data_IF_984781731964
#
_entry.id   IF_984781731964
#
_cell.length_a   1.000
_cell.length_b   1.000
_cell.length_c   1.000
_cell.angle_alpha   90.00
_cell.angle_beta   90.00
_cell.angle_gamma   90.00
#
_symmetry.space_group_name_H-M   'P 1'
#
loop_
_entity.id
_entity.type
_entity.pdbx_description
1 polymer ?
#
# COMPACT_ATOMS: atom_id res chain seq x y z
N UNK A 1 7.94 -5.28 -28.11
CA UNK A 1 7.13 -6.24 -27.59
C UNK A 1 5.65 -5.88 -27.93
N UNK A 2 4.65 -6.99 -28.11
CA UNK A 2 3.24 -6.27 -28.61
C UNK A 2 2.59 -5.75 -26.74
N UNK A 3 2.12 -4.53 -26.89
CA UNK A 3 1.84 -3.53 -25.47
C UNK A 3 0.34 -4.77 -25.25
N UNK A 4 -0.79 -4.42 -26.48
CA UNK A 4 -1.53 -5.14 -26.67
C UNK A 4 -2.10 -6.15 -25.85
N UNK A 5 -1.20 -7.05 -25.14
CA UNK A 5 -1.20 -8.24 -24.11
C UNK A 5 -1.31 -7.63 -22.87
N UNK A 6 -0.99 -6.06 -22.49
CA UNK A 6 -1.16 -5.53 -21.26
C UNK A 6 -2.68 -5.45 -20.84
N UNK A 7 -3.62 -5.50 -21.60
CA UNK A 7 -4.71 -5.24 -21.32
C UNK A 7 -5.44 -6.05 -20.14
N UNK A 8 -6.26 -5.53 -19.37
CA UNK A 8 -7.07 -5.91 -17.96
C UNK A 8 -6.29 -5.73 -16.76
N UNK A 9 -7.00 -6.56 -15.78
CA UNK A 9 -7.15 -6.15 -14.43
C UNK A 9 -5.94 -6.95 -14.15
N UNK A 10 -4.35 -6.68 -13.67
CA UNK A 10 -3.27 -7.23 -12.71
C UNK A 10 -3.55 -6.39 -11.00
N UNK A 11 -2.79 -7.39 -10.70
CA UNK A 11 -2.85 -7.48 -9.15
C UNK A 11 -0.92 -7.32 -8.73
N UNK A 12 -0.86 -6.20 -7.80
CA UNK A 12 0.84 -6.26 -7.38
C UNK A 12 1.00 -8.03 -6.54
N UNK A 13 2.06 -7.93 -6.91
CA UNK A 13 2.12 -9.19 -6.24
C UNK A 13 3.22 -8.59 -4.85
N UNK A 14 2.92 -9.12 -3.81
CA UNK A 14 3.24 -8.51 -2.61
C UNK A 14 4.80 -9.27 -2.26
N UNK A 15 5.05 -10.33 -2.53
CA UNK A 15 6.40 -11.15 -2.38
C UNK A 15 7.37 -11.12 -3.78
N UNK A 16 7.15 -10.27 -4.89
CA UNK A 16 8.09 -9.52 -5.95
C UNK A 16 7.94 -8.20 -5.89
N UNK A 17 7.64 -7.19 -4.63
CA UNK A 17 7.49 -5.89 -5.26
C UNK A 17 7.94 -5.57 -3.99
N UNK A 18 8.18 -4.27 -4.05
CA UNK A 18 9.11 -3.47 -3.22
C UNK A 18 8.80 -1.75 -3.52
N UNK A 19 8.48 -0.94 -2.71
CA UNK A 19 8.85 0.70 -2.63
C UNK A 19 9.99 0.96 -1.83
N UNK A 20 11.12 1.30 -2.46
CA UNK A 20 11.89 1.94 -1.74
C UNK A 20 11.99 3.16 -1.24
N UNK A 21 12.47 3.57 -0.61
CA UNK A 21 13.45 5.14 -0.17
C UNK A 21 14.61 5.51 -0.05
N UNK A 22 15.37 6.39 0.08
CA UNK A 22 16.37 7.21 0.41
C UNK A 22 16.21 8.40 1.15
N UNK A 23 16.71 9.33 2.08
CA UNK A 23 17.14 10.60 2.45
C UNK A 23 18.86 10.64 2.87
N UNK A 24 19.42 11.50 2.78
CA UNK A 24 20.54 12.01 3.39
C UNK A 24 20.27 12.38 4.56
N UNK A 25 20.81 11.80 5.06
CA UNK A 25 21.60 12.34 6.98
C UNK A 25 22.31 12.41 6.90
N UNK A 26 22.50 14.24 7.83
CA UNK A 26 23.57 15.28 8.11
C UNK A 26 24.24 15.69 6.95
N UNK A 27 23.10 15.61 6.12
CA UNK A 27 23.80 15.68 4.64
C UNK A 27 25.16 14.91 4.15
N UNK A 28 25.84 13.90 4.48
CA UNK A 28 26.67 13.22 4.01
C UNK A 28 26.30 11.72 4.08
N UNK A 29 25.61 11.15 4.90
CA UNK A 29 25.15 9.68 4.68
C UNK A 29 24.01 9.29 4.05
N UNK A 30 23.81 8.55 3.84
CA UNK A 30 22.09 8.22 2.90
C UNK A 30 21.41 6.99 3.94
N UNK A 31 20.40 7.38 4.65
CA UNK A 31 19.52 6.04 4.86
C UNK A 31 19.08 5.68 4.03
N UNK A 32 18.25 4.32 3.83
CA UNK A 32 18.02 3.49 3.40
C UNK A 32 16.33 3.16 3.77
N UNK A 33 15.47 2.42 3.51
CA UNK A 33 14.42 1.92 3.83
C UNK A 33 13.23 1.45 2.82
N UNK A 34 12.87 0.54 3.25
CA UNK A 34 11.71 0.29 2.55
C UNK A 34 10.46 0.05 3.11
N UNK A 35 9.12 -0.09 2.32
CA UNK A 35 8.00 -0.34 2.64
C UNK A 35 7.59 -1.84 2.55
N UNK A 36 7.31 -2.78 3.22
CA UNK A 36 7.46 -4.50 2.96
C UNK A 36 6.00 -5.10 2.51
N UNK A 37 4.70 -3.88 3.05
CA UNK A 37 3.61 -4.26 3.24
C UNK A 37 2.95 -3.32 1.50
N UNK A 38 2.85 -3.73 0.60
CA UNK A 38 2.11 -3.33 -0.67
C UNK A 38 0.91 -4.33 -1.40
N UNK A 39 -0.23 -3.64 -1.54
CA UNK A 39 -1.14 -4.34 -2.09
C UNK A 39 -1.37 -3.15 -3.61
N UNK A 40 -2.08 -3.79 -4.40
CA UNK A 40 -2.46 -2.94 -5.55
C UNK A 40 -3.43 -3.52 -6.23
N UNK A 41 -4.24 -2.63 -7.19
CA UNK A 41 -4.92 -3.04 -8.85
C UNK A 41 -4.37 -2.17 -9.64
N UNK A 42 -4.34 -2.60 -10.87
CA UNK A 42 -4.10 -1.70 -11.92
C UNK A 42 -4.84 -2.34 -13.36
N UNK A 43 -5.63 -1.30 -13.89
CA UNK A 43 -6.50 -1.94 -15.00
C UNK A 43 -5.99 -0.64 -16.10
N UNK A 44 -5.24 -1.95 -16.81
CA UNK A 44 -4.83 -1.10 -18.30
C UNK A 44 -5.65 -1.28 -19.67
N UNK A 45 -5.87 -0.26 -20.51
CA UNK A 45 -5.94 -0.39 -21.70
C UNK A 45 -5.16 0.65 -22.81
N UNK A 46 -4.72 -0.59 -23.29
CA UNK A 46 -3.28 -0.73 -24.20
C UNK A 46 -3.86 0.35 -25.44
N UNK A 47 -4.87 0.26 -25.89
CA UNK A 47 -5.39 1.48 -26.95
C UNK A 47 -5.73 2.68 -26.78
N UNK A 48 -6.20 2.99 -25.36
CA UNK A 48 -6.18 4.14 -24.73
C UNK A 48 -5.66 4.29 -23.46
N UNK A 49 -4.07 4.65 -23.11
CA UNK A 49 -3.60 4.54 -22.32
C UNK A 49 -4.33 5.47 -20.69
N UNK A 50 -4.92 6.56 -21.18
CA UNK A 50 -5.90 7.51 -20.71
C UNK A 50 -7.10 7.03 -20.05
N UNK A 51 -6.98 6.07 -20.21
CA UNK A 51 -8.44 5.14 -19.64
C UNK A 51 -7.68 4.17 -18.55
N UNK A 52 -6.39 4.05 -18.32
CA UNK A 52 -6.19 3.11 -17.73
C UNK A 52 -6.34 3.72 -16.00
N UNK A 53 -5.78 2.90 -15.08
CA UNK A 53 -6.16 3.55 -13.71
C UNK A 53 -5.13 2.31 -12.87
N UNK A 54 -4.75 2.92 -11.49
CA UNK A 54 -4.07 2.17 -10.54
C UNK A 54 -4.24 2.53 -9.36
N UNK A 55 -4.59 1.64 -8.12
CA UNK A 55 -4.62 1.66 -6.65
C UNK A 55 -3.89 1.41 -5.95
N UNK A 56 -2.53 1.91 -5.60
CA UNK A 56 -1.48 0.98 -4.30
C UNK A 56 -2.02 1.32 -3.10
N UNK A 57 -1.68 0.79 -2.46
CA UNK A 57 -1.74 1.35 -0.76
C UNK A 57 -0.42 0.13 -0.06
N UNK A 58 -0.15 0.97 0.76
CA UNK A 58 0.80 0.34 1.73
C UNK A 58 0.65 1.05 2.74
N UNK A 59 1.21 -0.11 3.53
CA UNK A 59 0.68 -0.11 5.31
C UNK A 59 2.15 0.53 5.88
N UNK A 60 2.09 1.67 6.34
CA UNK A 60 3.06 2.35 6.84
C UNK A 60 3.59 1.73 8.04
N UNK A 61 3.27 0.73 8.85
CA UNK A 61 3.73 0.30 9.91
C UNK A 61 4.72 -0.86 9.44
N UNK A 62 4.64 -1.16 8.29
CA UNK A 62 5.61 -2.32 7.76
C UNK A 62 6.97 -1.43 7.14
N UNK A 63 7.01 -0.43 7.61
CA UNK A 63 8.36 0.31 7.41
C UNK A 63 9.79 -0.26 7.68
N UNK A 64 10.87 -0.46 7.16
CA UNK A 64 12.04 -1.21 7.89
C UNK A 64 13.23 -0.20 7.31
N UNK A 65 14.40 0.20 7.83
CA UNK A 65 15.43 1.04 7.72
C UNK A 65 16.54 0.28 7.91
N UNK A 66 16.47 -1.18 8.76
CA UNK A 66 17.19 -2.19 9.21
C UNK A 66 17.79 -1.21 10.52
N UNK A 67 16.37 -0.59 11.37
CA UNK A 67 16.96 0.19 12.44
C UNK A 67 16.19 -0.10 13.52
N UNK A 68 15.42 -0.84 14.17
CA UNK A 68 14.28 -0.97 15.22
C UNK A 68 13.64 0.31 15.59
N UNK A 69 14.60 1.78 16.33
CA UNK A 69 14.71 1.75 17.38
C UNK A 69 13.94 3.85 15.74
N UNK A 70 14.89 3.87 14.70
CA UNK A 70 14.13 4.67 13.79
C UNK A 70 12.87 4.19 13.48
N UNK A 71 12.57 2.85 13.31
CA UNK A 71 11.65 2.35 12.22
C UNK A 71 9.90 2.58 13.13
N UNK A 72 10.61 2.83 14.97
CA UNK A 72 9.64 3.21 15.65
C UNK A 72 9.26 4.47 15.77
N UNK A 73 10.64 5.11 15.70
CA UNK A 73 10.20 6.52 15.85
C UNK A 73 9.93 7.27 14.20
N UNK A 74 9.61 6.52 12.80
CA UNK A 74 9.13 6.91 11.87
C UNK A 74 7.63 6.90 11.84
N UNK A 75 7.31 5.43 12.72
CA UNK A 75 5.72 5.15 13.09
C UNK A 75 5.56 6.28 13.93
N UNK A 76 5.96 6.96 14.39
CA UNK A 76 5.04 7.64 15.82
C UNK A 76 4.40 9.13 14.97
N UNK A 77 4.09 9.93 16.01
CA UNK A 77 2.90 11.47 15.41
C UNK A 77 4.27 12.49 15.10
N UNK A 78 5.06 12.12 15.16
CA UNK A 78 6.30 12.72 14.92
C UNK A 78 6.47 12.81 13.59
N UNK A 79 6.37 11.39 12.61
CA UNK A 79 6.31 11.18 11.52
C UNK A 79 5.46 10.87 10.75
N UNK A 80 5.31 9.59 10.70
CA UNK A 80 4.26 9.23 9.90
C UNK A 80 2.63 9.04 11.08
N UNK A 81 2.67 9.05 11.83
CA UNK A 81 1.53 8.92 12.51
C UNK A 81 1.15 7.61 12.53
N UNK A 82 1.49 6.90 12.37
CA UNK A 82 0.52 5.46 12.02
C UNK A 82 -0.36 4.96 12.43
N UNK A 83 -0.80 5.00 13.48
CA UNK A 83 -1.98 5.30 14.36
C UNK A 83 -3.01 5.25 13.96
N UNK A 84 -2.70 7.07 13.41
CA UNK A 84 -4.18 7.67 13.09
C UNK A 84 -4.10 7.72 11.62
N UNK A 85 -3.15 7.50 10.85
CA UNK A 85 -2.90 7.37 9.58
C UNK A 85 -1.99 6.18 8.93
N UNK A 86 -2.78 4.77 9.12
CA UNK A 86 -1.95 3.66 8.93
C UNK A 86 -1.09 3.03 7.32
N UNK A 87 -1.94 4.27 6.60
CA UNK A 87 -2.04 3.91 5.04
C UNK A 87 -1.06 5.14 4.48
N UNK A 88 -0.72 4.54 3.40
CA UNK A 88 -0.09 6.06 2.29
C UNK A 88 -0.43 5.35 1.13
N UNK A 89 -1.65 6.17 0.45
CA UNK A 89 -2.53 5.60 -0.64
C UNK A 89 -2.14 6.10 -2.01
N UNK A 90 -1.59 5.61 -3.40
CA UNK A 90 -1.68 6.38 -4.30
C UNK A 90 -2.57 5.98 -5.38
N UNK A 91 -3.42 6.84 -6.04
CA UNK A 91 -4.43 6.66 -6.93
C UNK A 91 -4.40 7.46 -8.31
N UNK A 92 -4.13 6.55 -9.53
CA UNK A 92 -3.96 7.38 -10.64
C UNK A 92 -5.41 7.35 -11.40
N UNK A 93 -5.28 8.26 -12.76
CA UNK A 93 -6.21 8.63 -13.32
C UNK A 93 -5.72 8.70 -15.10
N UNK A 94 -4.17 8.73 -14.87
CA UNK A 94 -4.09 9.11 -16.17
C UNK A 94 -2.52 8.01 -16.17
N UNK A 95 -2.76 7.38 -17.43
CA UNK A 95 -1.11 6.79 -17.76
C UNK A 95 -0.72 7.39 -19.19
N UNK A 96 0.51 7.69 -19.48
CA UNK A 96 0.86 8.27 -20.78
C UNK A 96 2.19 7.30 -21.26
N UNK A 97 1.90 6.62 -22.62
CA UNK A 97 3.40 5.98 -22.87
C UNK A 97 4.34 7.40 -23.67
N UNK A 98 5.10 7.50 -23.02
CA UNK A 98 6.51 8.27 -23.32
C UNK A 98 7.24 8.06 -24.26
N UNK A 99 7.83 6.90 -24.19
CA UNK A 99 8.55 6.27 -25.21
C UNK A 99 8.30 5.00 -25.12
N UNK A 100 9.20 4.22 -25.62
CA UNK A 100 9.38 2.73 -25.85
C UNK A 100 9.12 2.09 -24.49
N UNK A 101 8.34 1.06 -23.93
CA UNK A 101 7.91 0.73 -22.59
C UNK A 101 8.71 1.88 -21.60
N UNK A 102 8.28 2.49 -21.74
CA UNK A 102 8.04 3.77 -20.61
C UNK A 102 7.07 4.78 -20.85
N UNK A 103 6.50 4.76 -19.08
CA UNK A 103 5.38 5.73 -18.95
C UNK A 103 5.50 6.21 -17.99
N UNK A 104 4.51 7.59 -17.72
CA UNK A 104 4.15 8.57 -17.22
C UNK A 104 3.00 7.93 -16.43
N UNK A 105 2.44 7.75 -15.18
CA UNK A 105 1.46 7.42 -14.26
C UNK A 105 1.28 8.79 -13.37
N UNK A 106 -0.12 9.48 -13.75
CA UNK A 106 -0.64 10.46 -13.14
C UNK A 106 -1.61 10.12 -11.90
N UNK A 107 -1.20 10.79 -11.17
CA UNK A 107 -2.28 10.67 -9.96
C UNK A 107 -2.22 11.26 -8.56
N UNK A 108 -2.86 10.62 -7.83
CA UNK A 108 -2.26 11.74 -5.87
C UNK A 108 -1.83 10.42 -5.45
N UNK A 109 -1.13 11.22 -4.38
CA UNK A 109 -0.68 10.39 -3.08
C UNK A 109 -1.08 11.21 -1.92
N UNK A 110 -1.78 10.50 -1.07
CA UNK A 110 -2.04 10.49 0.33
C UNK A 110 -1.01 9.91 0.98
N UNK A 111 -0.47 10.91 2.22
CA UNK A 111 0.24 10.55 3.35
C UNK A 111 -0.08 11.12 5.02
N UNK A 112 -0.35 10.42 5.92
CA UNK A 112 -0.41 11.68 6.79
C UNK A 112 -1.58 12.64 6.83
N UNK A 113 -2.57 12.01 5.92
CA UNK A 113 -4.16 12.77 5.61
C UNK A 113 -3.70 14.08 4.89
N UNK A 114 -2.83 14.22 3.91
CA UNK A 114 -3.05 15.08 2.95
C UNK A 114 -2.30 14.55 1.98
N UNK A 115 -2.87 14.85 0.82
CA UNK A 115 -2.60 14.91 -0.84
C UNK A 115 -2.50 15.63 -1.60
N UNK A 116 -1.63 15.11 -2.66
CA UNK A 116 -0.99 15.97 -3.02
C UNK A 116 -0.79 14.84 -4.79
N UNK A 117 -1.05 16.08 -5.90
CA UNK A 117 -0.72 15.27 -7.16
C UNK A 117 0.60 14.37 -7.50
N UNK A 118 1.29 13.63 -7.77
CA UNK A 118 2.48 12.74 -8.39
C UNK A 118 2.55 12.60 -9.59
N UNK A 119 3.68 12.97 -10.48
CA UNK A 119 3.74 11.80 -11.49
C UNK A 119 5.03 10.83 -11.31
N UNK A 120 4.54 9.31 -11.24
CA UNK A 120 5.36 8.43 -11.66
C UNK A 120 5.82 8.08 -12.70
N UNK A 121 7.35 8.06 -12.80
CA UNK A 121 7.93 7.72 -14.03
C UNK A 121 8.26 5.89 -13.91
N UNK A 122 7.79 5.04 -14.65
CA UNK A 122 8.30 3.69 -14.99
C UNK A 122 8.30 3.57 -16.24
N UNK A 123 9.30 2.33 -16.08
CA UNK A 123 9.76 1.21 -17.07
C UNK A 123 9.04 -0.13 -16.99
N UNK A 124 8.50 -0.60 -18.10
CA UNK A 124 8.12 -1.80 -18.43
C UNK A 124 9.51 -3.02 -18.48
N UNK A 125 9.87 -3.29 -17.52
CA UNK A 125 11.01 -4.14 -17.95
C UNK A 125 10.59 -5.64 -18.64
N UNK A 126 9.72 -5.91 -18.39
CA UNK A 126 9.74 -7.44 -19.33
C UNK A 126 7.90 -8.08 -18.96
N UNK A 127 7.40 -8.89 -19.73
CA UNK A 127 6.24 -9.84 -19.59
C UNK A 127 6.66 -10.85 -19.25
N UNK A 128 6.03 -12.15 -19.07
CA UNK A 128 6.56 -13.44 -18.74
C UNK A 128 5.35 -14.32 -17.95
N UNK A 129 5.02 -15.40 -18.68
CA UNK A 129 3.91 -16.32 -18.15
C UNK A 129 5.24 -17.33 -16.76
N UNK A 130 4.98 -17.17 -16.17
CA UNK A 130 5.38 -18.36 -14.85
C UNK A 130 5.43 -19.69 -15.09
N UNK A 131 5.77 -20.70 -14.30
CA UNK A 131 5.98 -22.31 -14.51
C UNK A 131 4.47 -22.03 -13.70
N UNK A 132 3.59 -21.43 -12.63
CA UNK A 132 2.49 -21.83 -12.77
C UNK A 132 1.11 -21.17 -13.56
N UNK A 133 1.50 -20.83 -14.68
CA UNK A 133 0.29 -20.32 -15.66
C UNK A 133 0.26 -18.71 -15.30
N UNK A 134 0.57 -18.38 -14.61
CA UNK A 134 0.01 -16.62 -14.34
C UNK A 134 1.25 -15.49 -15.35
N UNK A 135 0.31 -15.13 -15.67
CA UNK A 135 1.00 -14.00 -16.70
C UNK A 135 1.14 -12.69 -15.70
N UNK A 136 2.94 -12.44 -15.82
CA UNK A 136 3.43 -11.63 -15.02
C UNK A 136 4.13 -10.12 -15.52
N UNK A 137 4.13 -8.82 -15.05
CA UNK A 137 4.70 -7.95 -15.81
C UNK A 137 5.51 -7.39 -14.79
N UNK A 138 6.91 -7.03 -15.24
CA UNK A 138 8.00 -6.40 -14.03
C UNK A 138 7.31 -4.70 -14.48
N UNK A 139 8.12 -3.59 -13.57
CA UNK A 139 8.17 -2.06 -13.50
C UNK A 139 9.04 -2.25 -12.87
N UNK A 140 9.68 -1.02 -13.27
CA UNK A 140 10.83 -0.27 -12.19
C UNK A 140 10.93 1.01 -12.17
N UNK A 141 10.97 2.05 -11.26
CA UNK A 141 11.24 3.56 -11.43
C UNK A 141 11.97 4.26 -10.49
N UNK A 142 12.09 5.44 -10.54
CA UNK A 142 12.19 6.71 -9.45
C UNK A 142 11.72 7.95 -9.45
N UNK A 143 11.48 8.11 -8.42
CA UNK A 143 10.85 9.64 -7.90
C UNK A 143 11.38 10.27 -7.00
N UNK A 144 11.87 11.64 -7.33
CA UNK A 144 11.98 12.59 -5.96
C UNK A 144 11.06 13.27 -5.34
N UNK A 145 10.87 13.18 -4.05
CA UNK A 145 9.22 14.11 -3.63
C UNK A 145 9.63 15.44 -2.54
N UNK A 146 9.21 15.96 -2.22
CA UNK A 146 9.54 16.89 -1.18
C UNK A 146 8.89 16.38 0.07
N UNK A 147 8.86 15.96 1.23
CA UNK A 147 8.35 15.35 2.37
C UNK A 147 7.74 16.07 2.93
N UNK A 148 7.76 17.23 2.86
CA UNK A 148 6.73 18.30 3.60
C UNK A 148 5.43 18.70 2.91
N UNK A 149 5.47 18.57 1.41
CA UNK A 149 4.39 18.23 0.73
C UNK A 149 3.06 17.64 1.36
N UNK A 150 3.30 16.55 2.28
CA UNK A 150 2.92 15.80 2.88
C UNK A 150 3.04 16.15 4.69
N UNK A 151 2.94 16.91 5.15
CA UNK A 151 3.40 17.24 6.69
C UNK A 151 3.96 16.71 7.01
N UNK A 152 5.46 15.97 6.54
CA UNK A 152 6.41 14.73 7.41
C UNK A 152 7.38 16.26 7.49
N UNK A 153 7.03 17.16 8.59
CA UNK A 153 8.47 17.89 8.86
C UNK A 153 9.39 17.98 10.06
N UNK A 154 9.26 16.48 10.56
CA UNK A 154 10.35 16.68 11.83
C UNK A 154 11.60 16.56 11.54
N UNK A 155 12.34 17.40 11.92
CA UNK A 155 14.03 17.45 11.77
C UNK A 155 14.77 18.20 13.22
N UNK A 156 15.84 17.85 13.21
CA UNK A 156 17.00 18.48 14.14
C UNK A 156 17.52 19.41 13.04
N UNK A 157 18.31 20.35 13.75
CA UNK A 157 19.19 21.40 13.24
C UNK A 157 20.67 20.93 13.78
N UNK A 158 21.33 21.14 12.68
CA UNK A 158 23.06 20.90 13.13
C UNK A 158 23.81 22.06 13.57
N UNK A 159 24.59 22.29 14.18
CA UNK A 159 25.32 22.82 14.43
C UNK A 159 26.33 23.61 13.13
N UNK A 160 26.86 22.62 12.53
CA UNK A 160 27.50 23.18 11.13
C UNK A 160 26.61 23.46 10.63
N UNK A 161 25.08 23.85 10.67
CA UNK A 161 24.27 25.06 9.81
C UNK A 161 23.35 23.32 9.03
N UNK A 162 22.31 23.49 8.45
CA UNK A 162 21.57 22.57 7.77
C UNK A 162 20.79 21.53 8.84
N UNK A 163 19.98 20.33 7.84
CA UNK A 163 19.22 19.53 8.17
C UNK A 163 19.82 18.38 8.95
N UNK A 164 19.16 17.44 9.90
CA UNK A 164 20.13 15.82 10.10
C UNK A 164 18.81 15.13 9.03
N UNK A 165 18.02 15.98 8.59
CA UNK A 165 17.58 14.44 7.26
C UNK A 165 16.85 15.69 6.67
N UNK A 166 17.02 14.88 4.99
CA UNK A 166 16.79 15.83 3.89
C UNK A 166 15.50 15.75 3.83
N UNK A 167 14.50 17.06 3.10
CA UNK A 167 13.33 17.53 2.92
C UNK A 167 13.08 16.49 1.80
N UNK A 168 14.00 16.69 0.58
CA UNK A 168 14.22 15.43 -0.62
C UNK A 168 13.87 14.15 0.07
N UNK A 169 13.59 13.30 -0.49
CA UNK A 169 13.65 11.95 -0.71
C UNK A 169 12.94 11.23 -1.70
N UNK A 170 14.03 10.07 -2.21
CA UNK A 170 14.35 9.62 -3.40
C UNK A 170 13.62 8.18 -3.45
N UNK A 171 12.56 8.11 -4.09
CA UNK A 171 11.94 7.00 -4.62
C UNK A 171 12.51 5.82 -5.03
N UNK A 172 12.36 4.84 -5.05
CA UNK A 172 12.77 3.56 -5.97
C UNK A 172 11.03 2.30 -5.99
N UNK A 173 10.85 2.12 -7.17
CA UNK A 173 10.14 1.00 -7.55
C UNK A 173 10.41 0.07 -8.36
N UNK A 174 10.30 -1.04 -7.66
CA UNK A 174 10.42 -2.09 -8.03
C UNK A 174 9.22 -3.15 -8.45
N UNK A 175 8.70 -3.20 -9.00
CA UNK A 175 7.12 -3.76 -9.15
C UNK A 175 6.51 -5.45 -10.08
N UNK A 176 5.92 -6.22 -9.33
CA UNK A 176 5.60 -7.14 -10.00
C UNK A 176 4.47 -7.32 -10.14
N UNK A 177 3.62 -7.10 -11.33
CA UNK A 177 2.19 -7.41 -11.18
C UNK A 177 1.50 -8.76 -12.03
N UNK A 178 1.05 -9.54 -11.47
CA UNK A 178 0.20 -10.83 -11.86
C UNK A 178 -1.13 -10.26 -12.49
N UNK A 179 -1.40 -10.37 -14.09
CA UNK A 179 -2.77 -10.43 -14.29
C UNK A 179 -3.41 -11.30 -13.81
N UNK A 180 -4.92 -10.97 -13.88
CA UNK A 180 -6.17 -11.08 -13.30
C UNK A 180 -6.86 -12.04 -14.73
N UNK A 181 -7.18 -13.28 -13.90
CA UNK A 181 -7.66 -14.37 -15.20
C UNK A 181 -9.33 -13.41 -15.52
N UNK A 182 -9.50 -13.04 -16.59
CA UNK A 182 -10.51 -12.68 -17.64
C UNK A 182 -11.56 -13.88 -17.35
N UNK A 183 -12.68 -12.99 -16.25
CA UNK A 183 -14.12 -14.10 -16.04
C UNK A 183 -14.70 -14.42 -17.19
N UNK A 184 -14.56 -15.74 -17.54
CA UNK A 184 -14.57 -16.48 -18.91
C UNK A 184 -16.75 -15.95 -18.35
N UNK A 185 -17.01 -15.99 -19.54
CA UNK A 185 -18.71 -15.81 -19.69
C UNK A 185 -18.90 -17.25 -19.31
N UNK A 186 -19.72 -17.27 -18.21
CA UNK A 186 -20.16 -18.76 -17.60
C UNK A 186 -20.82 -19.95 -18.64
N UNK A 187 -19.83 -20.89 -19.07
CA UNK A 187 -20.64 -21.29 -20.01
C UNK A 187 -21.97 -22.16 -20.19
N UNK A 188 -22.95 -21.59 -20.76
CA UNK A 188 -23.94 -21.74 -20.73
C UNK A 188 -24.45 -23.18 -20.77
N UNK A 189 -24.09 -24.33 -19.68
CA UNK A 189 -24.70 -25.73 -20.09
C UNK A 189 -26.12 -25.34 -20.53
N UNK A 190 -26.21 -25.42 -21.91
CA UNK A 190 -27.44 -25.68 -22.68
C UNK A 190 -27.87 -27.00 -22.21
N UNK A 191 -28.62 -27.47 -21.04
CA UNK A 191 -29.24 -28.89 -21.18
C UNK A 191 -30.62 -28.25 -22.06
N UNK A 192 -30.41 -28.94 -23.25
CA UNK A 192 -31.49 -28.61 -24.10
C UNK A 192 -32.02 -30.69 -24.28
N UNK A 193 -33.13 -30.52 -22.99
CA UNK A 193 -33.59 -31.65 -22.76
C UNK A 193 -34.73 -32.03 -24.09
N UNK A 194 -34.05 -32.45 -25.26
CA UNK A 194 -34.97 -33.34 -26.27
C UNK A 194 -35.67 -34.28 -25.36
N UNK A 195 -37.10 -34.11 -25.73
CA UNK A 195 -38.38 -34.65 -25.09
C UNK A 195 -39.45 -34.90 -26.15
N UNK A 196 -38.94 -35.90 -26.86
CA UNK A 196 -39.56 -37.09 -27.44
C UNK A 196 -40.81 -37.15 -27.52
N UNK A 197 -41.87 -36.84 -28.42
CA UNK A 197 -43.27 -37.24 -28.04
C UNK A 197 -43.54 -38.55 -28.35
N UNK A 198 -43.83 -39.47 -27.31
CA UNK A 198 -45.30 -40.40 -27.54
C UNK A 198 -45.30 -40.75 -26.35
N UNK A 199 -46.94 -40.81 -25.72
CA UNK A 199 -47.63 -42.09 -25.15
C UNK A 199 -48.94 -41.57 -25.00
N UNK A 200 -49.76 -42.22 -25.83
CA UNK A 200 -51.69 -42.12 -25.79
C UNK A 200 -51.56 -43.53 -24.23
N UNK A 201 -52.78 -42.47 -23.15
CA UNK A 201 -52.98 -43.47 -22.09
C UNK A 201 -54.28 -42.94 -21.28
N UNK A 202 -55.53 -42.75 -21.93
CA UNK A 202 -56.93 -42.20 -21.12
C UNK A 202 -56.81 -42.55 -19.75
N UNK A 203 -57.54 -42.20 -19.17
CA UNK A 203 -58.66 -42.33 -18.64
C UNK A 203 -59.51 -40.87 -17.81
N UNK A 204 -60.79 -41.26 -17.71
CA UNK A 204 -61.66 -40.30 -17.41
C UNK A 204 -61.62 -39.68 -15.98
N UNK A 205 -62.61 -38.82 -15.59
CA UNK A 205 -63.53 -38.97 -14.89
C UNK A 205 -63.60 -37.41 -13.46
N UNK A 206 -64.30 -36.47 -13.52
CA UNK A 206 -64.87 -35.99 -12.04
C UNK A 206 -64.93 -34.50 -11.99
N UNK A 207 -65.48 -33.84 -12.29
CA UNK A 207 -66.61 -32.87 -11.43
C UNK A 207 -66.15 -31.71 -10.45
N UNK A 208 -66.49 -31.17 -10.54
CA UNK A 208 -66.93 -30.19 -9.20
C UNK A 208 -65.40 -29.77 -8.16
N UNK A 209 -65.71 -28.25 -7.32
CA UNK A 209 -67.01 -27.29 -7.52
C UNK A 209 -65.95 -26.16 -6.13
N UNK A 210 -66.22 -24.92 -6.22
CA UNK A 210 -66.48 -24.12 -4.74
C UNK A 210 -64.68 -23.66 -4.59
N UNK A 211 -64.76 -22.30 -4.37
CA UNK A 211 -64.91 -21.07 -3.52
C UNK A 211 -65.19 -21.79 -1.95
N UNK A 212 -64.05 -21.32 -1.56
CA UNK A 212 -63.43 -20.25 0.13
C UNK A 212 -62.41 -19.40 0.29
N UNK A 213 -63.23 -18.17 0.43
CA UNK A 213 -62.01 -17.04 1.30
C UNK A 213 -61.95 -17.48 2.56
N UNK A 214 -61.16 -16.69 3.08
CA UNK A 214 -60.94 -17.06 4.78
C UNK A 214 -59.48 -16.07 5.25
N UNK A 215 -59.77 -14.85 5.36
CA UNK A 215 -58.86 -14.20 6.30
C UNK A 215 -58.61 -14.74 8.09
N UNK A 216 -57.77 -14.42 8.42
CA UNK A 216 -57.03 -14.56 9.59
C UNK A 216 -56.32 -13.90 10.27
N UNK A 217 -56.62 -13.12 10.91
CA UNK A 217 -55.88 -11.78 11.96
C UNK A 217 -55.18 -12.69 13.21
N UNK A 218 -54.40 -11.89 13.46
CA UNK A 218 -53.66 -11.87 15.14
C UNK A 218 -52.05 -11.39 15.91
N UNK A 219 -51.91 -9.99 15.91
CA UNK A 219 -51.92 -9.60 17.33
C UNK A 219 -51.15 -9.94 18.28
N UNK A 220 -50.43 -8.50 18.41
CA UNK A 220 -49.74 -8.07 20.11
C UNK A 220 -48.34 -9.11 20.39
N UNK A 221 -47.64 -9.08 21.37
CA UNK A 221 -47.42 -7.45 22.58
C UNK A 221 -45.75 -7.69 23.20
N UNK A 222 -45.28 -6.67 22.76
CA UNK A 222 -44.82 -6.12 24.18
C UNK A 222 -43.89 -6.49 24.83
N UNK A 223 -42.63 -5.63 25.44
CA UNK A 223 -41.76 -5.12 26.48
C UNK A 223 -40.61 -5.35 25.90
N UNK A 224 -39.39 -4.41 25.91
CA UNK A 224 -39.37 -3.08 26.48
C UNK A 224 -38.75 -3.34 27.98
N UNK A 225 -37.78 -2.82 28.08
CA UNK A 225 -36.84 -2.64 29.25
C UNK A 225 -35.60 -1.80 29.50
N UNK A 226 -35.31 -0.45 29.90
CA UNK A 226 -34.60 0.60 29.82
C UNK A 226 -33.50 -0.22 31.39
N UNK A 227 -32.65 1.13 31.38
CA UNK A 227 -31.53 1.45 32.63
C UNK A 227 -30.50 0.09 33.16
N UNK A 228 -29.31 0.71 33.17
CA UNK A 228 -28.62 1.95 33.97
C UNK A 228 -27.22 2.06 33.32
N UNK A 229 -27.05 3.55 34.34
CA UNK A 229 -25.93 4.19 34.34
C UNK A 229 -24.49 3.77 35.03
N UNK A 230 -23.48 3.84 34.74
CA UNK A 230 -22.66 3.73 35.84
C UNK A 230 -21.20 4.36 35.32
N UNK A 231 -21.01 5.59 35.67
CA UNK A 231 -19.73 6.76 35.09
C UNK A 231 -18.94 6.61 36.86
N UNK A 232 -17.92 7.47 37.29
CA UNK A 232 -16.49 6.92 36.63
C UNK A 232 -15.23 6.61 38.19
N UNK A 233 -13.83 6.58 37.86
CA UNK A 233 -13.50 6.50 38.71
C UNK A 233 -11.94 6.66 37.91
N UNK A 234 -11.14 8.21 37.57
CA UNK A 234 -10.29 8.26 38.83
C UNK A 234 -8.54 8.18 38.48
N UNK A 235 -8.43 9.24 37.73
CA UNK A 235 -7.17 9.62 38.33
C UNK A 235 -5.80 9.05 38.64
N UNK A 236 -4.47 8.55 38.22
CA UNK A 236 -3.45 8.33 38.88
C UNK A 236 -2.44 9.78 38.31
N UNK A 237 -1.91 10.05 39.53
CA UNK A 237 -0.35 10.91 39.09
C UNK A 237 0.71 9.86 38.98
N UNK A 238 1.57 10.01 38.53
CA UNK A 238 2.76 9.29 38.70
C UNK A 238 4.26 9.64 38.03
N UNK A 239 4.90 11.00 37.83
CA UNK A 239 6.12 11.10 38.30
C UNK A 239 7.06 10.72 37.08
N UNK A 240 7.75 11.45 36.47
CA UNK A 240 9.15 12.39 36.12
C UNK A 240 9.80 11.24 37.00
N UNK A 241 10.70 10.57 36.07
CA UNK A 241 12.11 10.15 35.85
C UNK A 241 12.90 9.86 35.19
N UNK A 242 13.82 11.00 34.62
CA UNK A 242 14.50 11.39 34.11
C UNK A 242 16.20 10.46 34.77
N UNK A 243 16.25 9.24 34.03
CA UNK A 243 18.45 9.33 34.49
C UNK A 243 19.12 9.90 33.09
N UNK A 244 19.74 11.45 33.39
CA UNK A 244 20.83 11.27 33.77
C UNK A 244 21.86 10.19 32.59
N UNK A 245 22.63 11.52 31.97
CA UNK A 245 24.21 11.71 31.18
C UNK A 245 25.12 10.78 32.61
N UNK A 246 25.86 9.66 31.97
CA UNK A 246 27.08 9.23 32.74
C UNK A 246 28.18 9.22 31.66
N UNK A 247 28.96 10.25 32.50
CA UNK A 247 30.32 11.03 31.59
C UNK A 247 31.40 9.34 31.71
N UNK A 248 32.40 9.04 30.76
CA UNK A 248 33.34 8.31 30.85
C UNK A 248 34.37 8.93 30.22
N UNK A 249 34.90 10.03 30.11
CA UNK A 249 36.08 9.92 30.36
C UNK A 249 36.77 10.41 31.51
N UNK A 250 38.30 9.09 31.44
CA UNK A 250 39.13 9.14 31.58
C UNK A 250 40.28 8.44 31.18
N UNK A 251 41.45 9.13 31.17
CA UNK A 251 43.11 8.67 31.26
C UNK A 251 44.00 7.77 30.58
N UNK A 252 44.61 8.71 29.31
CA UNK A 252 45.56 8.66 29.51
C UNK A 252 46.82 7.64 29.92
N UNK A 253 47.61 7.21 29.36
CA UNK A 253 49.08 6.29 29.56
C UNK A 253 50.62 7.51 28.44
N UNK A 254 50.89 8.34 28.89
CA UNK A 254 51.92 8.90 28.12
C UNK A 254 53.02 7.40 28.53
N UNK A 255 54.15 7.55 27.87
CA UNK A 255 55.69 8.67 26.95
C UNK A 255 56.30 7.62 26.30
N UNK A 256 56.89 8.96 25.34
CA UNK A 256 58.06 8.39 24.75
C UNK A 256 58.44 7.95 23.93
N UNK A 257 59.54 7.50 22.61
CA UNK A 257 60.66 8.77 23.06
C UNK A 257 61.10 9.50 21.19
N UNK A 258 62.15 10.19 21.40
CA UNK A 258 62.51 11.01 19.89
C UNK A 258 63.73 10.18 18.99
N UNK A 259 63.04 10.97 17.45
CA UNK A 259 64.60 11.48 17.42
C UNK A 259 64.19 11.22 15.69
N UNK A 260 64.57 13.01 15.14
CA UNK A 260 65.08 13.29 14.03
C UNK A 260 65.11 13.33 12.68
N UNK A 261 64.79 14.42 12.15
CA UNK A 261 65.35 14.92 11.06
C UNK A 261 65.48 14.49 9.50
N UNK A 262 64.64 15.70 8.77
CA UNK A 262 64.45 16.20 7.70
C UNK A 262 65.10 15.88 6.72
N UNK A 263 65.55 15.69 5.61
CA UNK A 263 65.66 16.64 4.41
C UNK A 263 64.35 15.83 3.04
N UNK A 264 64.27 16.68 1.98
CA UNK A 264 63.60 16.32 0.74
C UNK A 264 65.02 16.39 -0.40
N UNK A 265 64.62 16.02 -1.42
CA UNK A 265 65.50 15.25 -2.24
C UNK A 265 64.91 14.58 -3.60
#
# INVERSE_FOLDING_TARGET
>A
MDLAQLGGIWKIDPGHSRIGFSAKHAMVTKVRGSFNSIVGEVELDPQHWANSSARVVVDLASIDTRNEQRDEHLRSSDFFDVENHPEMVFESDDLEEIGEQQFIVRGTLSIHGITRALSVPLELTGIETDPFGNVRAGLEGSRRIDRRDWGVEWNTPLDSGGLLVSEKISLEFELSLIKEPTPEPDAVTGDEGERDASTVGESEDDTATDVADGAGTGIADDTGTDVTDGEPAEIGDGTDQVPASDDAEERAGETADAHSVNRPG
#
